data_IF_169294362459
#
_entry.id   IF_169294362459
#
_cell.length_a   1.000
_cell.length_b   1.000
_cell.length_c   1.000
_cell.angle_alpha   90.00
_cell.angle_beta   90.00
_cell.angle_gamma   90.00
#
_symmetry.space_group_name_H-M   'P 1'
#
loop_
_entity.id
_entity.type
_entity.pdbx_description
1 polymer ?
#
# COMPACT_ATOMS: atom_id res chain seq x y z
N UNK A 1 2.23 -18.43 -11.94
CA UNK A 1 3.34 -17.79 -12.58
C UNK A 1 4.35 -17.96 -11.25
N UNK A 2 5.35 -18.52 -11.51
CA UNK A 2 6.50 -18.55 -10.75
C UNK A 2 7.44 -16.50 -11.19
N UNK A 3 7.18 -16.24 -9.84
CA UNK A 3 8.12 -14.79 -9.63
C UNK A 3 9.45 -14.81 -10.56
N UNK A 4 9.26 -14.68 -11.83
CA UNK A 4 10.54 -13.94 -12.99
C UNK A 4 10.78 -12.69 -11.91
N UNK A 5 11.71 -12.62 -10.80
CA UNK A 5 12.74 -12.07 -10.20
C UNK A 5 13.73 -12.74 -11.05
N UNK A 6 14.50 -11.77 -11.29
CA UNK A 6 16.12 -12.47 -11.68
C UNK A 6 16.87 -12.64 -10.07
N UNK A 7 16.25 -14.11 -9.47
CA UNK A 7 16.28 -14.55 -8.48
C UNK A 7 17.83 -14.27 -7.60
N UNK A 8 19.11 -14.09 -7.94
CA UNK A 8 20.37 -14.27 -7.66
C UNK A 8 20.61 -13.21 -7.27
N UNK A 9 19.93 -11.42 -7.55
CA UNK A 9 20.01 -10.60 -7.16
C UNK A 9 20.73 -10.71 -5.81
N UNK A 10 22.38 -10.25 -5.49
CA UNK A 10 22.65 -9.96 -4.16
C UNK A 10 21.67 -9.07 -3.07
N UNK A 11 21.48 -9.56 -1.90
CA UNK A 11 20.69 -8.84 -0.37
C UNK A 11 21.60 -8.13 -0.16
N UNK A 12 21.19 -6.78 0.26
CA UNK A 12 21.77 -5.50 1.30
C UNK A 12 21.30 -6.87 2.63
N UNK A 13 23.14 -6.78 3.42
CA UNK A 13 23.06 -7.70 4.59
C UNK A 13 22.40 -6.70 5.41
N UNK A 14 21.83 -7.44 6.77
CA UNK A 14 21.45 -6.71 8.11
C UNK A 14 22.12 -5.90 8.53
N UNK A 15 21.29 -4.63 9.28
CA UNK A 15 22.44 -3.96 10.15
C UNK A 15 22.75 -4.46 11.42
N UNK A 16 23.56 -4.07 12.36
CA UNK A 16 23.92 -4.37 13.48
C UNK A 16 22.53 -4.88 14.15
N UNK A 17 21.74 -3.82 14.65
CA UNK A 17 20.51 -4.16 15.15
C UNK A 17 19.48 -4.85 14.85
N UNK A 18 19.36 -5.24 13.64
CA UNK A 18 18.64 -6.21 12.92
C UNK A 18 19.00 -7.98 12.69
N UNK A 19 20.46 -7.77 13.15
CA UNK A 19 21.23 -8.83 13.41
C UNK A 19 21.08 -9.48 14.58
N UNK A 20 21.23 -8.44 16.28
CA UNK A 20 20.55 -8.31 17.37
C UNK A 20 19.69 -9.27 17.49
N UNK A 21 18.68 -8.15 16.58
CA UNK A 21 17.03 -8.01 17.04
C UNK A 21 16.76 -10.12 16.29
N UNK A 22 17.11 -10.46 14.85
CA UNK A 22 17.07 -11.52 15.15
C UNK A 22 17.23 -12.04 15.74
N UNK A 23 18.27 -12.52 16.38
CA UNK A 23 18.80 -13.29 17.21
C UNK A 23 18.51 -13.74 18.83
N UNK A 24 17.61 -12.35 19.31
CA UNK A 24 17.47 -12.39 20.34
C UNK A 24 15.66 -12.52 20.22
N UNK A 25 15.01 -12.33 19.23
CA UNK A 25 13.81 -12.03 18.98
C UNK A 25 12.59 -13.56 19.03
N UNK A 26 13.99 -14.67 18.89
CA UNK A 26 13.04 -16.40 18.97
C UNK A 26 12.91 -16.38 20.44
N UNK A 27 13.92 -16.14 21.00
CA UNK A 27 14.29 -16.07 22.82
C UNK A 27 12.96 -15.15 23.68
N UNK A 28 12.85 -14.06 23.26
CA UNK A 28 11.98 -12.93 23.86
C UNK A 28 10.24 -13.25 23.55
N UNK A 29 10.43 -14.02 21.91
CA UNK A 29 9.03 -14.66 21.91
C UNK A 29 8.48 -16.20 22.24
N UNK A 30 9.54 -16.99 23.16
CA UNK A 30 9.38 -18.22 23.34
C UNK A 30 9.13 -17.95 24.89
N UNK A 31 9.81 -16.95 25.79
CA UNK A 31 9.97 -16.26 27.05
C UNK A 31 8.31 -15.39 27.52
N UNK A 32 7.90 -14.90 26.23
CA UNK A 32 6.78 -14.14 26.41
C UNK A 32 5.49 -14.32 25.04
N UNK A 33 5.30 -15.42 25.29
CA UNK A 33 4.11 -16.12 23.91
C UNK A 33 2.88 -15.23 24.18
N UNK A 34 2.53 -15.00 24.91
CA UNK A 34 0.89 -14.26 24.80
C UNK A 34 1.74 -12.56 24.46
N UNK A 35 3.07 -12.20 24.03
CA UNK A 35 3.23 -10.67 24.01
C UNK A 35 2.82 -10.62 22.13
N UNK A 36 2.32 -9.23 21.91
CA UNK A 36 2.35 -9.19 20.82
C UNK A 36 3.67 -8.86 20.26
N UNK A 37 4.32 -8.89 18.90
CA UNK A 37 5.45 -8.55 18.16
C UNK A 37 6.06 -7.31 18.34
N UNK A 38 4.93 -6.30 18.30
CA UNK A 38 4.98 -5.18 18.88
C UNK A 38 6.04 -4.70 19.30
N UNK A 39 5.34 -5.72 20.32
CA UNK A 39 6.07 -5.58 21.94
C UNK A 39 7.31 -5.75 22.54
N UNK A 40 7.85 -7.39 21.56
CA UNK A 40 8.66 -7.38 21.56
C UNK A 40 9.74 -6.84 20.93
N UNK A 41 9.57 -6.17 19.75
CA UNK A 41 10.22 -5.64 18.96
C UNK A 41 10.62 -3.79 19.94
N UNK A 42 9.03 -3.83 20.94
CA UNK A 42 10.36 -2.34 22.04
C UNK A 42 11.25 -3.11 22.85
N UNK A 43 10.97 -4.07 23.24
CA UNK A 43 11.78 -4.69 24.71
C UNK A 43 13.57 -4.89 23.92
N UNK A 44 13.09 -5.85 22.50
CA UNK A 44 14.21 -5.62 21.31
C UNK A 44 15.20 -4.31 21.56
N UNK A 45 14.38 -3.25 21.27
CA UNK A 45 14.84 -2.28 20.94
C UNK A 45 15.51 -1.29 22.18
N UNK A 46 15.12 -1.83 23.27
CA UNK A 46 15.36 -1.28 24.58
C UNK A 46 17.01 -1.94 25.11
N UNK A 47 16.59 -3.29 24.91
CA UNK A 47 17.70 -4.01 25.00
C UNK A 47 19.08 -3.67 24.32
N UNK A 48 18.82 -3.40 23.06
CA UNK A 48 19.73 -2.93 22.31
C UNK A 48 20.87 -1.65 23.01
N UNK A 49 19.40 -0.39 22.86
CA UNK A 49 20.10 0.70 23.83
C UNK A 49 21.21 0.51 25.06
N UNK A 50 20.83 -0.38 25.74
CA UNK A 50 21.44 -0.57 27.29
C UNK A 50 22.15 -1.68 26.79
N UNK A 51 22.70 -2.48 25.64
CA UNK A 51 23.91 -2.83 25.59
C UNK A 51 25.36 -2.20 25.45
N UNK A 52 26.53 -3.01 26.17
CA UNK A 52 27.41 -2.14 26.47
C UNK A 52 28.02 -2.07 24.87
N UNK A 53 29.02 -0.80 24.23
CA UNK A 53 29.51 -0.65 23.10
C UNK A 53 30.47 -1.86 22.73
N UNK A 54 31.11 -2.43 23.62
CA UNK A 54 31.81 -3.52 23.27
C UNK A 54 31.18 -4.81 22.44
N UNK A 55 30.20 -5.22 23.11
CA UNK A 55 29.11 -5.81 22.57
C UNK A 55 28.61 -5.29 21.53
N UNK A 56 28.02 -4.36 20.84
CA UNK A 56 27.73 -3.85 19.71
C UNK A 56 28.36 -3.61 18.74
N UNK A 57 29.79 -3.28 19.21
CA UNK A 57 30.86 -3.39 18.20
C UNK A 57 31.50 -4.58 17.36
N UNK A 58 30.82 -5.54 17.90
CA UNK A 58 30.76 -7.50 17.84
C UNK A 58 29.93 -7.23 16.44
N UNK A 59 28.75 -7.07 16.96
CA UNK A 59 27.54 -6.83 15.31
C UNK A 59 28.02 -5.65 14.57
N UNK A 60 28.33 -4.60 14.77
CA UNK A 60 28.92 -3.32 13.91
C UNK A 60 30.21 -4.15 12.85
N UNK A 61 31.08 -4.72 13.23
CA UNK A 61 31.84 -5.16 12.75
C UNK A 61 31.53 -6.76 11.66
N UNK A 62 30.32 -7.35 12.48
CA UNK A 62 30.02 -8.59 11.09
C UNK A 62 29.05 -7.66 10.28
N UNK A 63 28.73 -6.59 10.70
CA UNK A 63 27.43 -6.12 9.17
C UNK A 63 28.60 -5.18 8.49
N UNK A 64 29.94 -4.64 8.90
CA UNK A 64 30.58 -4.07 8.45
C UNK A 64 31.28 -5.28 7.00
N UNK A 65 31.75 -6.58 7.82
CA UNK A 65 32.36 -7.12 6.91
C UNK A 65 31.77 -7.84 6.02
N UNK A 66 30.18 -8.41 6.15
CA UNK A 66 29.05 -8.57 5.32
C UNK A 66 28.67 -7.21 4.26
N UNK A 67 28.80 -6.25 4.74
CA UNK A 67 28.71 -5.05 3.75
C UNK A 67 29.88 -4.94 2.35
N UNK A 68 31.16 -5.22 2.89
CA UNK A 68 32.08 -5.25 1.66
C UNK A 68 32.06 -6.67 1.10
N UNK A 69 31.63 -8.09 1.22
CA UNK A 69 30.68 -9.00 1.00
C UNK A 69 29.67 -8.53 -0.28
N UNK A 70 29.25 -8.32 0.25
CA UNK A 70 27.85 -7.24 -0.59
C UNK A 70 28.21 -6.71 -1.93
N UNK A 71 28.96 -5.65 -1.98
CA UNK A 71 29.40 -4.63 -2.17
C UNK A 71 30.09 -5.22 -3.69
N UNK A 72 31.10 -6.60 -3.26
CA UNK A 72 31.97 -7.29 -4.85
C UNK A 72 31.32 -7.76 -5.31
N UNK A 73 29.95 -8.43 -4.48
CA UNK A 73 28.98 -9.49 -5.43
C UNK A 73 27.95 -8.48 -6.25
N UNK A 74 27.20 -7.49 -5.84
CA UNK A 74 26.76 -6.69 -6.54
C UNK A 74 27.02 -5.88 -7.21
N UNK A 75 28.17 -5.69 -7.15
CA UNK A 75 29.25 -5.36 -8.62
C UNK A 75 29.15 -6.31 -9.33
N UNK A 76 29.84 -7.92 -9.00
CA UNK A 76 29.67 -8.60 -10.39
C UNK A 76 28.74 -9.09 -10.79
N UNK A 77 27.24 -9.40 -9.96
CA UNK A 77 25.97 -9.17 -10.56
C UNK A 77 25.75 -8.24 -11.19
N UNK A 78 26.29 -7.08 -11.08
CA UNK A 78 25.72 -6.05 -12.19
C UNK A 78 26.54 -5.94 -13.28
N UNK A 79 27.79 -6.06 -13.64
CA UNK A 79 28.04 -6.26 -14.58
C UNK A 79 27.77 -7.55 -15.57
N UNK A 80 27.47 -8.99 -15.21
CA UNK A 80 26.99 -9.75 -15.51
C UNK A 80 25.76 -9.39 -16.52
N UNK A 81 25.23 -8.55 -15.58
CA UNK A 81 23.40 -8.44 -17.12
C UNK A 81 23.64 -7.96 -17.91
N UNK A 82 22.88 -8.10 -18.99
CA UNK A 82 22.61 -7.51 -20.46
C UNK A 82 21.58 -6.84 -19.96
N UNK A 83 21.78 -5.83 -20.91
CA UNK A 83 20.61 -4.55 -21.52
C UNK A 83 19.25 -4.75 -21.37
N UNK A 84 18.98 -6.20 -21.60
CA UNK A 84 17.39 -6.38 -21.34
C UNK A 84 16.97 -6.62 -19.87
N UNK A 85 17.92 -7.29 -19.78
CA UNK A 85 18.02 -7.65 -17.79
C UNK A 85 17.80 -6.36 -16.96
N UNK A 86 19.09 -5.03 -17.27
CA UNK A 86 19.07 -3.88 -16.56
C UNK A 86 17.45 -3.17 -17.09
N UNK A 87 17.06 -3.12 -18.48
CA UNK A 87 15.83 -2.86 -18.48
C UNK A 87 14.44 -3.06 -17.82
N UNK A 88 14.44 -4.48 -17.40
CA UNK A 88 13.43 -5.10 -16.61
C UNK A 88 13.61 -4.83 -14.88
N UNK A 89 14.62 -5.04 -14.88
CA UNK A 89 15.33 -4.63 -13.52
C UNK A 89 14.90 -2.96 -13.08
N UNK A 90 14.53 -2.14 -13.88
CA UNK A 90 14.55 -0.62 -14.08
C UNK A 90 13.20 -0.53 -13.41
N UNK A 91 12.87 -0.91 -14.71
CA UNK A 91 10.95 -1.51 -14.90
C UNK A 91 10.00 -1.93 -13.59
N UNK A 92 10.96 -2.69 -13.22
CA UNK A 92 10.35 -3.51 -11.84
C UNK A 92 10.77 -2.43 -10.60
N UNK A 93 11.97 -1.80 -10.65
CA UNK A 93 11.97 -0.98 -9.53
C UNK A 93 11.02 0.91 -9.28
N UNK A 94 10.33 0.83 -10.61
CA UNK A 94 9.59 1.78 -11.31
C UNK A 94 8.58 1.49 -10.33
N UNK A 95 8.03 0.30 -11.06
CA UNK A 95 6.47 -0.36 -10.36
C UNK A 95 6.60 -0.50 -8.59
N UNK A 96 7.79 -0.84 -8.45
CA UNK A 96 7.82 -1.19 -6.89
C UNK A 96 7.53 0.33 -6.27
N UNK A 97 8.37 1.32 -6.49
CA UNK A 97 7.80 2.83 -6.31
C UNK A 97 6.71 3.46 -5.93
N UNK A 98 6.21 3.23 -7.40
CA UNK A 98 4.89 4.15 -7.93
C UNK A 98 3.86 3.29 -7.06
N UNK A 99 3.95 1.85 -6.87
CA UNK A 99 2.77 0.90 -5.88
C UNK A 99 3.62 1.09 -4.36
N UNK A 100 4.65 1.93 -3.66
CA UNK A 100 4.45 2.28 -2.28
C UNK A 100 4.12 3.44 -2.48
N UNK A 101 4.24 4.55 -3.43
CA UNK A 101 3.53 6.30 -3.59
C UNK A 101 2.00 6.19 -3.93
N UNK A 102 1.50 4.82 -4.42
CA UNK A 102 0.15 5.00 -4.12
C UNK A 102 -0.53 4.90 -2.61
N UNK A 103 0.42 3.58 -2.22
CA UNK A 103 -0.24 2.67 -1.18
C UNK A 103 0.11 4.26 0.12
N UNK A 104 0.99 5.32 -0.20
CA UNK A 104 1.40 6.02 1.14
C UNK A 104 0.49 7.00 0.60
N UNK A 105 -0.03 7.42 -0.72
CA UNK A 105 -0.53 8.94 -0.72
C UNK A 105 -2.24 8.13 -0.52
N UNK A 106 -2.53 6.65 -0.72
CA UNK A 106 -3.79 6.09 -0.18
C UNK A 106 -4.11 6.09 1.51
N UNK A 107 -3.11 5.92 2.12
CA UNK A 107 -3.25 5.88 3.63
C UNK A 107 -3.16 7.51 3.99
N UNK A 108 -2.69 8.37 3.08
CA UNK A 108 -2.66 9.84 3.81
C UNK A 108 -4.09 10.23 3.30
N UNK A 109 -4.94 9.99 2.69
CA UNK A 109 -6.35 10.41 2.16
C UNK A 109 -7.09 9.63 3.08
N UNK A 110 -6.75 9.00 3.98
CA UNK A 110 -7.48 8.00 4.41
C UNK A 110 -7.34 8.57 5.77
N UNK A 111 -6.34 9.15 6.49
CA UNK A 111 -5.83 9.74 8.00
C UNK A 111 -6.52 11.06 7.72
N UNK A 112 -6.74 11.36 6.62
CA UNK A 112 -7.30 12.95 6.51
C UNK A 112 -9.19 12.83 6.41
N UNK A 113 -9.16 11.29 6.77
CA UNK A 113 -10.96 11.34 6.21
C UNK A 113 -11.79 11.63 4.66
N UNK A 114 -10.97 11.55 3.90
CA UNK A 114 -11.24 12.24 2.69
C UNK A 114 -12.65 10.92 2.56
N UNK A 115 -14.13 11.51 1.82
CA UNK A 115 -15.28 10.89 1.35
C UNK A 115 -15.39 10.14 0.39
N UNK A 116 -15.67 8.88 0.40
CA UNK A 116 -15.43 7.66 -0.22
C UNK A 116 -16.19 8.08 -1.76
N UNK A 117 -15.71 7.33 -2.48
CA UNK A 117 -16.46 7.85 -3.91
C UNK A 117 -18.10 7.97 -4.14
N UNK A 118 -19.26 8.58 -4.61
CA UNK A 118 -20.37 8.38 -4.48
C UNK A 118 -20.99 6.04 -5.39
N UNK A 119 -21.58 5.41 -4.95
CA UNK A 119 -22.16 4.43 -5.44
C UNK A 119 -22.78 4.17 -6.30
N UNK A 120 -22.44 3.62 -7.32
CA UNK A 120 -23.77 3.56 -8.26
C UNK A 120 -24.29 2.37 -8.08
N UNK A 121 -26.09 2.44 -8.54
CA UNK A 121 -27.01 1.62 -8.02
C UNK A 121 -26.82 0.47 -8.22
N UNK A 122 -25.73 -0.27 -8.96
CA UNK A 122 -25.16 -1.54 -9.06
C UNK A 122 -24.33 -1.59 -7.53
N UNK A 123 -23.38 -1.14 -7.20
CA UNK A 123 -22.95 -0.89 -6.06
C UNK A 123 -23.70 -1.26 -4.77
N UNK A 124 -24.89 -0.25 -4.53
CA UNK A 124 -26.00 -0.76 -3.67
C UNK A 124 -26.51 -2.24 -3.55
N UNK A 125 -27.25 -2.42 -4.25
CA UNK A 125 -27.76 -3.24 -5.00
C UNK A 125 -26.55 -4.49 -5.01
N UNK A 126 -25.18 -4.67 -5.10
CA UNK A 126 -24.64 -5.61 -4.58
C UNK A 126 -24.06 -5.68 -3.07
N UNK A 127 -23.94 -4.37 -2.11
CA UNK A 127 -24.04 -4.60 -0.92
C UNK A 127 -25.00 -4.99 -0.48
N UNK A 128 -25.97 -4.69 -0.49
CA UNK A 128 -27.20 -5.02 0.26
C UNK A 128 -27.09 -6.76 -0.05
N UNK A 129 -27.80 -7.62 -1.12
CA UNK A 129 -27.68 -8.72 -1.51
C UNK A 129 -26.30 -9.49 -1.21
N UNK A 130 -24.96 -9.21 -1.18
CA UNK A 130 -24.15 -9.71 -0.70
C UNK A 130 -24.11 -9.85 0.96
N UNK A 131 -24.78 -9.04 1.53
CA UNK A 131 -25.02 -9.48 2.80
C UNK A 131 -25.80 -11.18 3.45
N UNK A 132 -26.44 -10.70 2.42
CA UNK A 132 -27.45 -12.18 3.01
C UNK A 132 -27.01 -13.79 1.89
N UNK A 133 -25.51 -13.30 1.42
CA UNK A 133 -25.20 -14.60 0.89
C UNK A 133 -24.85 -15.48 2.33
N UNK A 134 -25.41 -16.34 2.82
CA UNK A 134 -24.54 -17.55 3.34
C UNK A 134 -23.63 -18.78 2.44
N UNK A 135 -22.33 -19.07 2.82
CA UNK A 135 -22.30 -20.19 2.50
C UNK A 135 -21.28 -20.40 0.92
N UNK A 136 -21.48 -19.25 0.41
CA UNK A 136 -20.71 -20.18 -0.78
C UNK A 136 -19.54 -18.84 -1.17
N UNK A 137 -18.94 -19.13 -2.43
CA UNK A 137 -17.60 -18.01 -2.63
C UNK A 137 -17.58 -16.94 -2.99
N UNK A 138 -17.16 -15.75 -2.47
CA UNK A 138 -17.50 -14.57 -2.95
C UNK A 138 -17.12 -14.24 -4.12
N UNK A 139 -16.71 -15.32 -4.61
CA UNK A 139 -16.98 -14.88 -6.86
C UNK A 139 -17.74 -15.41 -6.83
N UNK A 140 -18.29 -16.55 -6.69
CA UNK A 140 -19.36 -17.86 -7.24
C UNK A 140 -20.72 -16.14 -6.89
N UNK A 141 -21.05 -15.70 -5.89
CA UNK A 141 -21.37 -15.31 -5.19
C UNK A 141 -22.02 -13.54 -6.21
N UNK A 142 -20.40 -13.40 -6.31
CA UNK A 142 -20.59 -11.54 -7.75
C UNK A 142 -21.14 -12.25 -8.83
N UNK A 143 -20.68 -13.79 -9.59
CA UNK A 143 -20.90 -13.98 -10.72
C UNK A 143 -22.84 -14.17 -10.73
N UNK A 144 -23.58 -14.66 -9.36
CA UNK A 144 -24.88 -14.46 -9.28
C UNK A 144 -25.36 -13.68 -8.76
N UNK A 145 -25.22 -12.65 -8.84
CA UNK A 145 -25.46 -11.22 -8.12
C UNK A 145 -25.44 -9.92 -9.64
N UNK A 146 -24.62 -10.58 -10.40
CA UNK A 146 -24.40 -10.11 -12.02
C UNK A 146 -25.55 -10.02 -12.48
N UNK A 147 -25.93 -11.64 -12.45
CA UNK A 147 -26.89 -12.31 -13.68
C UNK A 147 -28.06 -11.71 -13.30
N UNK A 148 -28.01 -11.58 -11.74
CA UNK A 148 -29.79 -11.18 -10.81
C UNK A 148 -29.83 -9.35 -11.19
N UNK A 149 -28.40 -8.80 -11.30
CA UNK A 149 -28.66 -7.57 -11.40
C UNK A 149 -29.20 -6.76 -13.41
N UNK A 150 -28.88 -8.17 -14.26
CA UNK A 150 -29.16 -7.88 -15.25
C UNK A 150 -30.49 -8.48 -15.52
N UNK A 151 -31.23 -8.91 -15.07
CA UNK A 151 -32.59 -9.53 -15.00
C UNK A 151 -33.67 -8.77 -14.03
N UNK A 152 -32.99 -7.96 -13.45
CA UNK A 152 -33.91 -6.88 -12.39
C UNK A 152 -34.95 -6.36 -13.18
N UNK A 153 -35.95 -6.35 -13.22
CA UNK A 153 -37.55 -5.39 -13.83
C UNK A 153 -36.69 -4.06 -13.21
N UNK A 154 -37.52 -3.26 -14.29
CA UNK A 154 -36.80 -1.38 -14.31
C UNK A 154 -37.03 -0.70 -13.35
N UNK A 155 -38.52 -1.08 -12.70
CA UNK A 155 -38.97 -1.08 -11.21
C UNK A 155 -38.43 -0.50 -10.17
N UNK A 156 -37.93 -2.32 -9.82
CA UNK A 156 -36.62 -2.40 -9.20
C UNK A 156 -35.38 -2.02 -9.59
N UNK A 157 -35.17 -1.84 -10.08
CA UNK A 157 -33.54 -1.03 -10.85
C UNK A 157 -34.07 0.16 -10.65
N UNK A 158 -35.03 1.18 -10.61
CA UNK A 158 -35.31 2.83 -10.35
C UNK A 158 -35.05 2.84 -9.04
N UNK A 159 -35.37 2.02 -7.81
CA UNK A 159 -35.20 2.35 -6.46
C UNK A 159 -33.30 2.20 -6.26
N UNK A 160 -32.64 1.86 -7.03
CA UNK A 160 -31.36 1.34 -6.69
C UNK A 160 -30.78 3.07 -7.28
N UNK A 161 -31.11 3.24 -8.64
CA UNK A 161 -30.68 4.69 -9.32
C UNK A 161 -31.02 5.65 -8.75
N UNK A 162 -32.38 6.07 -7.75
CA UNK A 162 -32.12 7.30 -7.01
C UNK A 162 -31.30 6.64 -5.75
N UNK A 163 -31.52 5.47 -5.59
CA UNK A 163 -30.55 5.37 -3.74
C UNK A 163 -29.18 6.15 -4.34
N UNK A 164 -28.20 5.93 -5.86
CA UNK A 164 -27.46 6.39 -6.14
C UNK A 164 -27.08 7.78 -6.41
N UNK A 165 -28.30 8.68 -6.86
CA UNK A 165 -28.59 9.82 -6.94
C UNK A 165 -28.34 10.48 -5.71
N UNK A 166 -29.55 10.04 -4.39
CA UNK A 166 -29.09 10.19 -3.82
C UNK A 166 -27.46 10.28 -2.74
N UNK A 167 -26.62 9.15 -2.98
CA UNK A 167 -25.23 9.20 -2.56
C UNK A 167 -24.42 10.19 -3.56
N UNK A 168 -24.62 10.29 -4.37
CA UNK A 168 -24.11 11.81 -5.34
C UNK A 168 -24.38 12.91 -4.63
N UNK A 169 -25.24 13.61 -4.33
CA UNK A 169 -25.56 14.40 -3.56
C UNK A 169 -25.12 14.42 -1.88
N UNK A 170 -25.02 13.22 -1.19
CA UNK A 170 -24.15 12.94 -0.11
C UNK A 170 -22.61 12.95 -0.10
N UNK A 171 -22.20 12.80 -1.52
CA UNK A 171 -20.58 12.77 -1.66
C UNK A 171 -20.40 14.25 -1.89
N UNK A 172 -20.97 14.81 -2.46
CA UNK A 172 -21.15 16.45 -2.96
C UNK A 172 -20.82 17.40 -2.00
N UNK A 173 -21.76 16.96 -0.75
CA UNK A 173 -21.77 17.97 0.52
C UNK A 173 -20.26 17.31 1.36
N UNK A 174 -20.50 15.92 1.53
CA UNK A 174 -19.15 15.32 2.07
C UNK A 174 -17.55 15.98 1.77
N UNK A 175 -17.92 15.94 0.19
CA UNK A 175 -15.96 16.68 -0.45
C UNK A 175 -15.98 17.70 -0.12
N UNK A 176 -17.31 18.83 -0.33
CA UNK A 176 -16.99 20.50 -0.31
C UNK A 176 -16.16 20.53 1.31
N UNK A 177 -16.92 20.21 2.46
CA UNK A 177 -16.67 20.13 3.25
C UNK A 177 -15.04 19.22 3.98
N UNK A 178 -14.83 18.61 3.55
CA UNK A 178 -13.85 18.00 3.21
C UNK A 178 -12.61 18.70 2.56
N UNK A 179 -12.79 19.24 1.50
CA UNK A 179 -12.03 20.06 0.58
C UNK A 179 -11.65 21.48 1.44
N UNK A 180 -12.73 22.12 1.93
CA UNK A 180 -13.11 23.53 3.09
C UNK A 180 -11.78 23.46 3.93
N UNK A 181 -11.93 22.07 4.91
CA UNK A 181 -10.99 21.81 5.82
C UNK A 181 -9.77 21.71 5.55
N UNK A 182 -9.26 20.87 4.25
CA UNK A 182 -7.82 21.06 3.56
C UNK A 182 -7.51 21.92 3.53
N UNK A 183 -8.13 23.18 2.99
CA UNK A 183 -7.80 24.39 2.67
C UNK A 183 -7.46 24.96 4.12
N UNK A 184 -7.78 24.83 5.28
CA UNK A 184 -7.77 25.52 6.40
C UNK A 184 -6.61 25.07 6.85
N UNK A 185 -6.31 23.31 6.98
CA UNK A 185 -4.77 23.29 7.42
C UNK A 185 -3.71 23.34 6.13
N UNK A 186 -4.12 24.17 5.32
CA UNK A 186 -2.79 24.22 4.32
C UNK A 186 -2.47 22.93 3.61
N UNK A 187 -3.59 22.01 3.11
CA UNK A 187 -3.29 21.21 2.23
C UNK A 187 -3.78 20.84 1.30
N UNK A 188 -4.09 22.12 0.25
CA UNK A 188 -4.18 22.75 -0.83
C UNK A 188 -4.25 21.55 -2.20
N UNK A 189 -3.05 20.64 -1.61
CA UNK A 189 -2.07 19.98 -2.69
C UNK A 189 -3.21 18.92 -2.93
N UNK A 190 -4.39 18.57 -1.92
CA UNK A 190 -5.53 17.65 -1.90
C UNK A 190 -6.61 17.64 -2.77
N UNK A 191 -6.91 18.76 -3.12
CA UNK A 191 -8.03 19.35 -4.01
C UNK A 191 -7.82 19.01 -5.09
N UNK A 192 -9.59 19.08 -5.11
CA UNK A 192 -9.85 18.18 -6.79
C UNK A 192 -9.53 19.70 -8.00
N UNK A 193 -9.85 20.65 -7.28
CA UNK A 193 -10.07 22.30 -8.82
C UNK A 193 -8.32 22.09 -8.68
N UNK A 194 -7.20 22.14 -8.00
CA UNK A 194 -5.91 22.28 -8.28
C UNK A 194 -5.76 21.34 -9.32
N UNK A 195 -6.13 20.07 -9.07
CA UNK A 195 -6.26 19.15 -10.22
C UNK A 195 -6.46 18.93 -11.91
N UNK A 196 -7.52 19.57 -11.88
CA UNK A 196 -8.39 19.98 -12.62
C UNK A 196 -7.92 20.89 -13.41
N UNK A 197 -7.64 22.20 -13.14
CA UNK A 197 -6.22 22.96 -13.57
C UNK A 197 -5.21 22.81 -13.65
N UNK A 198 -4.94 21.75 -13.09
CA UNK A 198 -3.21 21.32 -13.56
C UNK A 198 -3.58 20.92 -14.68
N UNK A 199 -4.61 19.61 -14.92
CA UNK A 199 -4.69 18.98 -16.09
C UNK A 199 -5.48 19.90 -17.35
N UNK A 200 -5.83 21.34 -16.85
CA UNK A 200 -6.39 21.75 -18.58
C UNK A 200 -5.55 22.48 -18.56
N UNK A 201 -4.26 22.98 -17.87
CA UNK A 201 -3.47 24.11 -18.41
C UNK A 201 -2.37 22.77 -19.12
N UNK A 202 -2.15 21.94 -18.77
CA UNK A 202 -0.96 21.02 -19.43
C UNK A 202 -1.78 20.28 -21.28
N UNK A 203 -2.95 20.86 -21.21
CA UNK A 203 -3.90 20.42 -22.15
C UNK A 203 -3.32 21.56 -23.07
N UNK A 204 -3.35 22.80 -22.70
CA UNK A 204 -3.18 23.89 -23.80
C UNK A 204 -1.85 24.05 -24.07
N UNK A 205 -0.91 23.53 -23.27
CA UNK A 205 0.54 23.30 -23.64
C UNK A 205 0.79 22.10 -24.80
N UNK A 206 0.08 21.34 -25.10
CA UNK A 206 0.20 19.74 -25.94
C UNK A 206 -0.26 20.61 -27.30
N UNK A 207 -0.76 21.95 -27.39
CA UNK A 207 -1.46 21.78 -28.90
C UNK A 207 -1.15 23.25 -29.26
N UNK A 208 -0.05 23.88 -29.07
CA UNK A 208 1.09 24.44 -29.53
C UNK A 208 2.57 23.54 -29.86
#
# INVERSE_FOLDING_TARGET
MKDCTLSNAPKKPWSSYIRFSMEHRPILKEQNPDLKNTEIIKKLAEAWRELPESQKKVYKEATNAALKIYKEEALKYRSQLDPNQKKILREESRRKKARRELIKKKRELTIFGKPKKPRSGYNIFISEHFKEAKGTSAQQMMKILNEEWKHLSSSRKQVYLQLAEDDKIRYENEIKSWEEKMLEIGRDDLLRFRKLKAKIGKHLEDIY
#
